data_IF_526356550670
#
_entry.id   IF_526356550670
#
_cell.length_a   1.000
_cell.length_b   1.000
_cell.length_c   1.000
_cell.angle_alpha   90.00
_cell.angle_beta   90.00
_cell.angle_gamma   90.00
#
_symmetry.space_group_name_H-M   'P 1'
#
loop_
_entity.id
_entity.type
_entity.pdbx_description
1 polymer ?
#
# COMPACT_ATOMS: atom_id res chain seq x y z
N UNK A 1 -8.19 30.57 52.35
CA UNK A 1 -8.79 32.16 51.36
C UNK A 1 -7.59 32.82 50.84
N UNK A 2 -7.51 33.10 49.86
CA UNK A 2 -6.53 33.33 48.99
C UNK A 2 -6.58 32.98 47.55
N UNK A 3 -6.83 34.14 46.49
CA UNK A 3 -7.58 34.40 45.43
C UNK A 3 -6.70 34.95 44.19
N UNK A 4 -7.14 35.00 43.05
CA UNK A 4 -6.61 35.78 41.97
C UNK A 4 -5.14 34.91 41.36
N UNK A 5 -5.16 35.02 39.86
CA UNK A 5 -5.55 35.46 38.82
C UNK A 5 -5.77 35.00 37.62
N UNK A 6 -6.51 34.96 36.67
CA UNK A 6 -6.56 35.68 34.79
C UNK A 6 -5.91 34.04 34.35
N UNK A 7 -7.16 34.30 33.10
CA UNK A 7 -6.85 34.29 31.54
C UNK A 7 -5.89 34.18 30.65
N UNK A 8 -6.08 33.29 29.84
CA UNK A 8 -5.85 33.83 28.32
C UNK A 8 -7.42 32.90 27.53
N UNK A 9 -7.14 33.67 26.54
CA UNK A 9 -8.50 33.29 25.83
C UNK A 9 -8.14 32.62 24.45
N UNK A 10 -8.22 31.65 23.54
CA UNK A 10 -8.44 31.98 22.00
C UNK A 10 -9.78 30.84 21.96
N UNK A 11 -10.56 31.21 21.14
CA UNK A 11 -12.03 30.81 19.84
C UNK A 11 -11.34 30.18 18.58
N UNK A 12 -12.13 29.02 18.83
CA UNK A 12 -12.86 28.48 17.20
C UNK A 12 -13.85 27.84 17.00
N UNK A 13 -14.59 28.56 17.05
CA UNK A 13 -16.26 28.60 16.06
C UNK A 13 -16.11 27.32 14.73
N UNK A 14 -17.28 26.53 14.71
CA UNK A 14 -17.98 26.72 13.13
C UNK A 14 -17.76 25.36 12.52
N UNK A 15 -18.81 24.56 12.69
CA UNK A 15 -19.72 24.23 11.73
C UNK A 15 -19.15 23.20 10.62
N UNK A 16 -20.21 22.65 10.46
CA UNK A 16 -20.10 21.31 9.19
C UNK A 16 -20.20 22.15 8.23
N UNK A 17 -19.27 20.88 7.16
CA UNK A 17 -19.54 21.12 6.03
C UNK A 17 -20.53 20.26 4.75
N UNK A 18 -21.13 20.66 3.99
CA UNK A 18 -22.49 20.45 3.55
C UNK A 18 -22.03 19.21 2.04
N UNK A 19 -23.32 18.81 1.93
CA UNK A 19 -23.73 18.08 0.71
C UNK A 19 -23.75 19.40 -0.02
N UNK A 20 -23.55 18.87 -1.88
CA UNK A 20 -23.84 19.76 -2.97
C UNK A 20 -22.91 19.07 -3.89
N UNK A 21 -23.47 18.32 -4.62
CA UNK A 21 -23.25 18.33 -6.02
C UNK A 21 -24.48 19.16 -6.63
N UNK A 22 -24.56 19.27 -8.17
CA UNK A 22 -23.65 18.98 -9.91
C UNK A 22 -23.39 20.06 -10.52
N UNK A 23 -22.51 20.10 -11.60
CA UNK A 23 -22.33 21.01 -12.68
C UNK A 23 -21.97 19.87 -13.69
N UNK A 24 -23.11 19.78 -14.61
CA UNK A 24 -22.97 19.18 -16.25
C UNK A 24 -22.24 19.87 -17.06
N UNK A 25 -21.51 20.13 -17.88
CA UNK A 25 -22.00 20.45 -19.99
C UNK A 25 -20.60 20.01 -20.51
N UNK A 26 -20.72 19.56 -21.19
CA UNK A 26 -20.42 18.97 -22.94
C UNK A 26 -18.78 19.37 -23.55
N UNK A 27 -18.26 18.54 -23.40
CA UNK A 27 -17.55 18.18 -24.96
C UNK A 27 -16.34 19.02 -25.51
N UNK A 28 -15.55 18.55 -25.86
CA UNK A 28 -14.29 18.82 -27.33
C UNK A 28 -13.60 17.84 -26.60
N UNK A 29 -13.16 16.66 -27.80
CA UNK A 29 -12.29 15.70 -28.02
C UNK A 29 -10.78 15.98 -28.36
N UNK A 30 -9.69 15.42 -28.12
CA UNK A 30 -8.53 14.93 -28.61
C UNK A 30 -8.64 13.38 -28.11
N UNK A 31 -8.05 12.31 -28.62
CA UNK A 31 -7.56 10.88 -28.36
C UNK A 31 -6.38 10.99 -27.97
N UNK A 32 -6.56 10.60 -26.93
CA UNK A 32 -5.14 10.15 -25.93
C UNK A 32 -5.40 9.28 -25.08
N UNK A 33 -4.75 8.13 -24.90
CA UNK A 33 -5.32 6.86 -24.05
C UNK A 33 -4.96 7.80 -22.28
N UNK A 34 -5.92 7.53 -21.55
CA UNK A 34 -6.68 8.10 -20.28
C UNK A 34 -5.08 7.36 -19.84
N UNK A 35 -4.27 7.92 -19.11
CA UNK A 35 -3.33 7.33 -18.44
C UNK A 35 -4.19 7.50 -16.98
N UNK A 36 -4.92 6.26 -17.07
CA UNK A 36 -5.47 5.68 -15.85
C UNK A 36 -5.13 6.22 -14.38
N UNK A 37 -5.06 7.11 -13.69
CA UNK A 37 -4.38 7.81 -12.67
C UNK A 37 -4.55 6.43 -11.53
N UNK A 38 -3.01 5.82 -11.22
CA UNK A 38 -2.77 5.02 -10.36
C UNK A 38 -2.93 5.02 -9.07
N UNK A 39 -4.01 4.04 -9.27
CA UNK A 39 -4.79 3.65 -7.64
C UNK A 39 -4.06 3.57 -6.46
N UNK A 40 -3.71 4.39 -6.10
CA UNK A 40 -2.83 4.78 -4.32
C UNK A 40 -4.19 4.46 -3.20
N UNK A 41 -3.91 3.41 -2.15
CA UNK A 41 -4.43 2.41 -1.29
C UNK A 41 -4.09 0.98 -0.95
N UNK A 42 -5.00 0.53 0.18
CA UNK A 42 -5.00 -1.01 0.04
C UNK A 42 -5.25 -1.73 -1.44
N UNK A 43 -4.64 -2.89 -1.18
CA UNK A 43 -4.95 -3.93 -2.52
C UNK A 43 -6.45 -4.99 -2.07
N UNK A 44 -7.08 -4.65 -2.98
CA UNK A 44 -8.16 -5.63 -2.68
C UNK A 44 -8.03 -7.09 -3.60
N UNK A 45 -8.66 -8.13 -2.28
CA UNK A 45 -9.35 -9.48 -3.46
C UNK A 45 -9.41 -9.69 -4.62
N UNK A 46 -9.84 -8.90 -5.37
CA UNK A 46 -9.86 -8.88 -6.88
C UNK A 46 -8.75 -8.45 -7.58
N UNK A 47 -7.83 -7.79 -7.22
CA UNK A 47 -6.69 -7.07 -7.45
C UNK A 47 -5.41 -7.94 -7.87
N UNK A 48 -5.74 -8.83 -6.18
CA UNK A 48 -4.55 -9.49 -5.89
C UNK A 48 -4.94 -11.07 -6.67
N UNK A 49 -6.29 -11.31 -6.95
CA UNK A 49 -6.47 -12.34 -8.29
C UNK A 49 -6.06 -12.09 -9.29
N UNK A 50 -6.45 -11.25 -10.07
CA UNK A 50 -5.71 -10.17 -11.48
C UNK A 50 -4.15 -10.88 -11.48
N UNK A 51 -3.39 -10.05 -10.50
CA UNK A 51 -1.94 -10.11 -10.37
C UNK A 51 -1.00 -11.55 -9.79
N UNK A 52 -2.24 -12.53 -9.47
CA UNK A 52 -1.78 -14.15 -9.25
C UNK A 52 -1.84 -14.57 -10.65
N UNK A 53 -3.35 -14.35 -11.00
CA UNK A 53 -3.49 -14.84 -12.44
C UNK A 53 -2.43 -14.78 -13.73
N UNK A 54 -1.95 -13.40 -13.70
CA UNK A 54 -1.04 -12.48 -14.75
C UNK A 54 0.36 -13.61 -14.40
N UNK A 55 0.94 -13.77 -13.05
CA UNK A 55 2.46 -14.47 -12.30
C UNK A 55 1.99 -15.70 -13.30
N UNK A 56 0.56 -16.01 -12.47
CA UNK A 56 0.80 -17.63 -13.12
C UNK A 56 0.85 -18.34 -15.05
N UNK A 57 0.19 -16.90 -15.75
CA UNK A 57 0.44 -17.14 -17.07
C UNK A 57 2.04 -16.73 -17.48
N UNK A 58 2.77 -15.86 -16.83
CA UNK A 58 3.67 -15.03 -17.81
C UNK A 58 5.01 -15.68 -16.86
N UNK A 59 4.79 -15.56 -15.84
CA UNK A 59 6.22 -15.99 -14.82
C UNK A 59 6.23 -14.79 -13.96
N UNK A 60 7.43 -14.48 -12.94
CA UNK A 60 7.37 -13.56 -12.02
C UNK A 60 8.77 -12.90 -12.51
N UNK A 61 8.82 -11.57 -12.77
CA UNK A 61 9.35 -10.53 -13.25
C UNK A 61 9.37 -9.05 -13.97
N UNK A 62 8.63 -9.31 -15.14
CA UNK A 62 8.21 -7.96 -15.91
C UNK A 62 7.18 -7.42 -15.32
N UNK A 63 7.14 -6.63 -14.07
CA UNK A 63 6.16 -6.11 -13.31
C UNK A 63 5.39 -4.42 -13.89
N UNK A 64 6.56 -4.56 -14.99
CA UNK A 64 5.83 -2.99 -15.99
C UNK A 64 5.35 -3.37 -17.17
N UNK A 65 4.60 -4.92 -17.30
CA UNK A 65 4.09 -5.28 -18.38
C UNK A 65 2.48 -5.44 -17.66
N UNK A 66 2.64 -6.23 -16.06
CA UNK A 66 1.51 -6.58 -15.57
C UNK A 66 0.61 -5.28 -15.86
N UNK A 67 0.84 -3.94 -15.56
CA UNK A 67 -0.43 -3.00 -16.09
C UNK A 67 -0.92 -2.82 -17.21
N UNK A 68 -0.11 -2.72 -17.95
CA UNK A 68 -0.45 -3.30 -19.88
C UNK A 68 -1.26 -4.01 -19.87
N UNK A 69 -0.49 -5.22 -19.76
CA UNK A 69 -1.46 -6.24 -20.23
C UNK A 69 -2.61 -7.31 -18.96
N UNK A 70 -2.48 -6.71 -17.73
CA UNK A 70 -3.55 -7.63 -16.91
C UNK A 70 -4.84 -6.27 -16.65
N UNK A 71 -4.61 -4.97 -17.26
CA UNK A 71 -5.96 -3.92 -16.86
C UNK A 71 -5.91 -3.51 -15.47
N UNK A 72 -5.15 -3.57 -14.95
CA UNK A 72 -4.48 -3.53 -13.41
C UNK A 72 -4.36 -2.04 -13.24
N UNK A 73 -4.88 -1.18 -12.68
CA UNK A 73 -4.56 0.41 -12.38
C UNK A 73 -3.45 0.15 -11.44
N UNK A 74 -2.45 -0.26 -11.19
CA UNK A 74 -1.11 -0.54 -10.03
C UNK A 74 -0.12 -0.58 -10.97
N UNK A 75 1.08 0.13 -10.85
CA UNK A 75 2.41 0.50 -11.27
C UNK A 75 3.13 -1.21 -10.63
N UNK A 76 4.03 -1.24 -12.01
CA UNK A 76 4.75 -2.11 -11.40
C UNK A 76 5.86 -2.49 -10.45
N UNK A 77 5.80 -1.13 -10.01
CA UNK A 77 6.47 -1.43 -8.41
C UNK A 77 5.44 -1.88 -7.49
N UNK A 78 4.37 -1.48 -7.63
CA UNK A 78 3.45 -1.79 -6.24
C UNK A 78 2.96 -3.11 -6.90
N UNK A 79 3.03 -3.71 -7.94
CA UNK A 79 2.54 -5.34 -8.44
C UNK A 79 3.91 -5.79 -7.68
N UNK A 80 5.08 -5.51 -8.05
CA UNK A 80 6.18 -6.41 -7.22
C UNK A 80 6.38 -6.77 -5.62
N UNK A 81 6.21 -5.41 -5.56
CA UNK A 81 6.06 -5.27 -3.34
C UNK A 81 4.94 -6.50 -3.27
N UNK A 82 3.55 -6.21 -3.99
CA UNK A 82 2.81 -7.07 -3.35
C UNK A 82 2.39 -8.60 -3.91
N UNK A 83 3.10 -8.77 -4.63
CA UNK A 83 3.55 -10.06 -5.16
C UNK A 83 4.35 -10.70 -3.77
N UNK A 84 5.58 -9.45 -3.77
CA UNK A 84 7.05 -10.51 -2.70
C UNK A 84 6.46 -10.83 -1.53
N UNK A 85 5.84 -9.86 -1.30
CA UNK A 85 5.64 -9.33 0.87
C UNK A 85 4.14 -10.24 0.92
N UNK A 86 3.20 -10.77 -0.43
CA UNK A 86 1.82 -11.23 0.28
C UNK A 86 1.02 -12.58 -0.53
N UNK A 87 1.32 -12.75 -1.51
CA UNK A 87 0.78 -13.56 -2.93
C UNK A 87 1.68 -14.66 -2.98
N UNK A 88 2.95 -14.27 -3.00
CA UNK A 88 3.83 -15.58 -3.40
C UNK A 88 3.79 -16.53 -2.47
N UNK A 89 3.58 -17.65 -3.27
CA UNK A 89 3.17 -18.84 -2.88
C UNK A 89 4.16 -19.72 -1.69
N UNK A 90 5.37 -19.33 -1.94
CA UNK A 90 6.66 -20.17 -1.06
C UNK A 90 6.57 -19.00 0.73
N UNK A 91 5.26 -17.86 0.92
CA UNK A 91 5.56 -16.91 1.58
C UNK A 91 5.39 -17.65 3.17
N UNK A 92 5.74 -18.21 4.41
CA UNK A 92 5.52 -18.22 5.32
C UNK A 92 4.58 -17.01 6.19
N UNK A 93 3.29 -17.70 6.17
CA UNK A 93 1.97 -17.06 7.21
C UNK A 93 1.83 -17.30 8.29
N UNK A 94 2.19 -16.88 9.34
CA UNK A 94 1.66 -17.07 10.80
C UNK A 94 2.65 -16.59 11.57
N UNK A 95 2.23 -16.76 12.98
CA UNK A 95 3.39 -16.40 14.14
C UNK A 95 4.67 -17.19 13.68
N UNK A 96 5.68 -16.53 14.49
CA UNK A 96 6.36 -17.07 14.65
C UNK A 96 6.93 -18.13 15.58
N UNK A 97 8.02 -18.86 15.41
CA UNK A 97 7.62 -20.01 16.15
C UNK A 97 9.28 -19.20 17.13
N UNK A 98 9.16 -20.37 18.32
CA UNK A 98 10.22 -19.53 19.16
C UNK A 98 11.98 -19.38 18.87
N UNK A 99 11.98 -20.54 18.11
CA UNK A 99 13.55 -20.69 17.22
C UNK A 99 13.56 -19.74 16.38
N UNK A 100 12.34 -19.60 15.99
CA UNK A 100 12.75 -18.08 14.70
C UNK A 100 12.82 -16.88 15.30
N UNK A 101 11.99 -16.63 16.26
CA UNK A 101 12.18 -15.47 17.19
C UNK A 101 13.70 -14.93 17.72
N UNK A 102 14.32 -16.39 18.49
CA UNK A 102 15.69 -16.29 18.70
C UNK A 102 16.46 -15.71 18.01
N UNK A 103 16.32 -16.49 16.76
CA UNK A 103 16.98 -16.25 15.78
C UNK A 103 16.79 -14.43 15.18
N UNK A 104 16.12 -14.77 15.20
CA UNK A 104 15.49 -12.47 14.66
C UNK A 104 16.30 -11.76 15.40
N UNK A 105 16.28 -12.10 16.69
CA UNK A 105 16.84 -11.80 18.10
C UNK A 105 18.45 -11.48 17.76
N UNK A 106 18.84 -12.60 17.74
CA UNK A 106 20.21 -13.12 16.82
C UNK A 106 20.66 -12.19 15.91
N UNK A 107 20.10 -12.41 14.93
CA UNK A 107 20.65 -11.35 13.95
C UNK A 107 20.58 -10.07 13.74
N UNK A 108 19.50 -9.59 14.53
CA UNK A 108 19.24 -8.07 14.64
C UNK A 108 20.27 -7.52 15.51
N UNK A 109 20.63 -8.11 16.70
CA UNK A 109 22.13 -7.77 17.56
C UNK A 109 23.33 -7.72 16.17
N UNK A 110 23.61 -9.12 15.35
CA UNK A 110 24.72 -8.86 14.45
C UNK A 110 24.29 -7.95 13.81
N UNK A 111 23.95 -7.37 12.88
CA UNK A 111 23.69 -6.81 11.78
C UNK A 111 22.99 -5.40 12.11
N UNK A 112 21.89 -5.13 13.18
CA UNK A 112 20.90 -4.00 13.20
C UNK A 112 19.84 -3.98 12.18
N UNK A 113 19.17 -2.95 11.96
CA UNK A 113 17.65 -2.73 10.93
C UNK A 113 18.10 -3.52 9.34
N UNK A 114 18.62 -4.46 9.53
CA UNK A 114 18.89 -4.89 7.85
C UNK A 114 17.70 -6.50 7.53
N UNK A 115 16.41 -5.59 7.65
CA UNK A 115 15.75 -6.33 7.55
C UNK A 115 15.57 -7.48 6.32
N UNK A 116 16.00 -7.08 4.93
CA UNK A 116 15.68 -7.49 4.13
C UNK A 116 17.27 -8.66 3.54
N UNK A 117 18.14 -8.69 4.43
CA UNK A 117 19.37 -9.35 4.58
C UNK A 117 18.57 -10.73 5.94
N UNK A 118 18.01 -10.25 6.99
CA UNK A 118 17.80 -11.16 8.03
C UNK A 118 16.64 -11.93 7.53
N UNK A 119 15.89 -11.63 6.97
CA UNK A 119 14.43 -12.54 6.53
C UNK A 119 15.07 -13.38 4.95
N UNK A 120 16.17 -13.46 4.65
CA UNK A 120 16.83 -14.52 3.63
C UNK A 120 17.74 -15.46 4.33
N UNK A 121 17.63 -15.92 5.83
CA UNK A 121 18.18 -16.34 6.70
C UNK A 121 17.71 -17.23 7.94
N UNK A 122 16.16 -16.64 8.30
CA UNK A 122 14.65 -17.15 8.65
C UNK A 122 13.89 -17.64 7.70
#
# INVERSE_FOLDING_TARGET
>A
MGDMTSQTEDTMLSKGCPDSQPVEEASVGVGTAAVDALKKGPWTSAEDAILVDYVKKHGEGNWNAVQKNSGLSRCGKSCRLRWANHLKPDLKKGPFTQEEEDRIIELHAKWGNKWARMAAEV
#
